data_IF_172238478215
#
_entry.id   IF_172238478215
#
_cell.length_a   1.000
_cell.length_b   1.000
_cell.length_c   1.000
_cell.angle_alpha   90.00
_cell.angle_beta   90.00
_cell.angle_gamma   90.00
#
_symmetry.space_group_name_H-M   'P 1'
#
loop_
_entity.id
_entity.type
_entity.pdbx_description
1 polymer ?
#
# COMPACT_ATOMS: atom_id res chain seq x y z
N UNK A 1 -21.49 11.58 -4.46
CA UNK A 1 -21.57 10.40 -5.75
C UNK A 1 -19.82 11.00 -6.86
N UNK A 2 -19.23 11.10 -6.84
CA UNK A 2 -18.00 11.28 -7.75
C UNK A 2 -16.54 10.63 -8.10
N UNK A 3 -16.83 9.66 -7.50
CA UNK A 3 -15.84 8.75 -7.69
C UNK A 3 -15.67 7.69 -8.12
N UNK A 4 -16.40 7.60 -9.32
CA UNK A 4 -16.14 6.53 -10.28
C UNK A 4 -16.04 6.77 -11.60
N UNK A 5 -15.95 8.32 -12.07
CA UNK A 5 -15.54 8.54 -13.12
C UNK A 5 -13.74 8.70 -13.13
N UNK A 6 -13.24 8.60 -12.08
CA UNK A 6 -11.66 8.23 -12.54
C UNK A 6 -11.07 6.84 -13.17
N UNK A 7 -11.42 7.71 -14.40
CA UNK A 7 -10.94 6.82 -15.73
C UNK A 7 -9.62 5.08 -15.52
N UNK A 8 -10.39 4.51 -15.10
CA UNK A 8 -9.16 3.43 -14.62
C UNK A 8 -8.52 3.25 -16.25
N UNK A 9 -7.24 3.13 -16.03
CA UNK A 9 -6.12 3.69 -16.73
C UNK A 9 -6.08 1.19 -17.40
N UNK A 10 -6.34 1.90 -18.43
CA UNK A 10 -6.38 0.02 -19.00
C UNK A 10 -4.50 -0.49 -18.55
N UNK A 11 -4.61 -0.48 -17.86
CA UNK A 11 -3.23 -0.86 -17.48
C UNK A 11 -2.19 -2.20 -17.78
N UNK A 12 -1.29 -1.94 -18.48
CA UNK A 12 -0.72 -3.32 -18.93
C UNK A 12 -0.18 -3.93 -17.78
N UNK A 13 -0.86 -5.09 -17.39
CA UNK A 13 -0.99 -5.90 -16.38
C UNK A 13 0.81 -5.98 -15.68
N UNK A 14 1.76 -6.25 -15.76
CA UNK A 14 3.24 -6.00 -14.96
C UNK A 14 3.23 -5.20 -14.11
N UNK A 15 3.38 -4.06 -13.96
CA UNK A 15 3.44 -3.19 -12.54
C UNK A 15 2.36 -2.76 -11.73
N UNK A 16 1.06 -3.27 -12.12
CA UNK A 16 0.01 -3.49 -11.50
C UNK A 16 -0.04 -5.06 -10.75
N UNK A 17 0.58 -5.85 -11.29
CA UNK A 17 0.89 -7.02 -10.84
C UNK A 17 1.99 -6.57 -9.39
N UNK A 18 2.74 -6.26 -9.43
CA UNK A 18 3.80 -5.48 -8.81
C UNK A 18 2.88 -4.99 -7.19
N UNK A 19 2.36 -3.90 -7.45
CA UNK A 19 1.22 -3.27 -5.92
C UNK A 19 -0.07 -4.36 -5.35
N UNK A 20 -0.47 -5.02 -6.70
CA UNK A 20 -1.35 -6.10 -5.91
C UNK A 20 -0.36 -7.42 -5.22
N UNK A 21 0.72 -7.64 -5.37
CA UNK A 21 1.84 -8.36 -4.96
C UNK A 21 2.18 -7.92 -3.73
N UNK A 22 2.12 -6.28 -3.38
CA UNK A 22 2.59 -5.68 -2.36
C UNK A 22 1.18 -5.71 -1.56
N UNK A 23 0.34 -5.32 -1.99
CA UNK A 23 -0.86 -5.27 -1.26
C UNK A 23 -1.67 -6.75 -0.37
N UNK A 24 -1.09 -7.78 -1.46
CA UNK A 24 -1.31 -8.83 -1.28
C UNK A 24 -0.52 -9.62 0.27
N UNK A 25 0.30 -9.24 0.03
CA UNK A 25 1.74 -9.26 1.74
C UNK A 25 1.24 -8.51 2.49
N UNK A 26 0.81 -7.09 2.46
CA UNK A 26 0.15 -6.53 3.51
C UNK A 26 -0.46 -7.22 4.13
N UNK A 27 -2.17 -7.39 3.24
CA UNK A 27 -3.07 -8.42 3.86
C UNK A 27 -2.69 -9.65 4.91
N UNK A 28 -1.92 -10.33 4.37
CA UNK A 28 -0.91 -11.77 4.80
C UNK A 28 0.18 -11.08 6.14
N UNK A 29 -0.23 -10.19 6.45
CA UNK A 29 1.01 -9.75 7.25
C UNK A 29 0.37 -9.05 8.79
N UNK A 30 -0.92 -8.48 8.14
CA UNK A 30 -1.89 -8.11 9.04
C UNK A 30 -2.46 -8.83 10.38
N UNK A 31 -2.76 -10.17 10.27
CA UNK A 31 -3.00 -11.20 11.44
C UNK A 31 -2.20 -11.05 11.97
N UNK A 32 -0.51 -11.39 11.67
CA UNK A 32 0.84 -11.51 12.49
C UNK A 32 0.78 -9.78 13.17
N UNK A 33 0.56 -9.25 12.60
CA UNK A 33 0.71 -7.31 13.64
C UNK A 33 -0.19 -7.60 13.97
N UNK A 34 -1.57 -7.84 14.17
CA UNK A 34 -2.55 -7.40 14.93
C UNK A 34 -1.95 -8.20 16.20
N UNK A 35 -1.48 -9.62 16.03
CA UNK A 35 -1.02 -10.54 17.14
C UNK A 35 0.18 -10.23 18.15
N UNK A 36 0.99 -9.53 17.53
CA UNK A 36 2.09 -9.04 17.96
C UNK A 36 1.89 -7.65 18.91
N UNK A 37 1.27 -6.68 17.79
CA UNK A 37 0.49 -5.40 18.44
C UNK A 37 -0.85 -5.76 20.51
N UNK A 38 -1.03 -6.55 19.70
CA UNK A 38 -1.98 -7.19 21.05
C UNK A 38 -1.04 -7.81 22.34
N UNK A 39 0.12 -8.57 22.04
CA UNK A 39 1.06 -9.17 22.67
C UNK A 39 1.81 -7.72 23.63
N UNK A 40 1.94 -7.01 22.61
CA UNK A 40 3.26 -5.89 23.20
C UNK A 40 2.06 -5.28 24.23
N UNK A 41 0.85 -4.75 23.96
CA UNK A 41 -0.26 -4.08 24.49
C UNK A 41 -0.71 -5.43 26.11
N UNK A 42 -0.43 -6.48 26.22
CA UNK A 42 -0.63 -7.31 27.01
C UNK A 42 -0.53 -6.90 28.92
N UNK A 43 0.66 -6.16 28.85
CA UNK A 43 1.07 -5.90 30.17
C UNK A 43 -0.42 -4.78 30.60
N UNK A 44 -0.30 -4.90 31.96
CA UNK A 44 -1.12 -4.14 32.83
C UNK A 44 -0.84 -2.94 32.72
N UNK A 45 0.71 -2.22 32.64
CA UNK A 45 0.74 -0.98 32.37
C UNK A 45 1.08 -0.32 31.20
N UNK A 46 0.44 -1.71 29.82
CA UNK A 46 0.75 -0.37 28.90
C UNK A 46 -0.12 0.03 28.20
N UNK A 47 -0.07 0.71 27.34
CA UNK A 47 -0.76 1.80 26.27
C UNK A 47 -0.89 1.69 24.74
N UNK A 48 -2.07 1.70 24.53
CA UNK A 48 -2.68 1.72 23.20
C UNK A 48 -0.96 2.28 22.24
N UNK A 49 -0.12 3.08 22.35
CA UNK A 49 0.99 3.31 21.99
C UNK A 49 1.49 1.81 21.95
N UNK A 50 2.05 1.02 22.88
CA UNK A 50 2.96 -0.24 23.10
C UNK A 50 2.41 -1.38 21.63
N UNK A 51 1.16 -1.17 21.51
CA UNK A 51 -0.06 -1.90 20.35
C UNK A 51 0.35 -1.09 18.99
N UNK A 52 0.85 -0.17 19.32
CA UNK A 52 0.85 0.68 17.94
C UNK A 52 2.17 0.71 17.10
N UNK A 53 2.93 0.43 17.94
CA UNK A 53 5.10 0.61 18.22
C UNK A 53 4.60 -1.50 17.78
N UNK A 54 3.96 -2.87 18.34
CA UNK A 54 4.15 -4.01 17.73
C UNK A 54 3.47 -4.21 16.75
N UNK A 55 2.39 -3.41 16.40
CA UNK A 55 1.84 -3.68 14.59
C UNK A 55 2.63 -2.93 13.83
N UNK A 56 3.15 -1.73 14.00
CA UNK A 56 3.42 -1.04 12.92
C UNK A 56 5.21 -1.48 12.63
N UNK A 57 5.92 -2.28 13.99
CA UNK A 57 6.68 -2.70 13.74
C UNK A 57 7.12 -4.63 12.64
N UNK A 58 5.86 -4.87 12.54
CA UNK A 58 5.41 -6.10 11.62
C UNK A 58 5.25 -5.60 10.52
N UNK A 59 4.12 -4.33 10.12
CA UNK A 59 3.78 -3.86 9.24
C UNK A 59 4.46 -2.86 8.12
N UNK A 60 5.43 -2.29 8.77
CA UNK A 60 6.66 -1.26 8.88
C UNK A 60 6.80 -1.93 7.24
N UNK A 61 7.48 -3.21 7.08
CA UNK A 61 8.30 -3.34 5.91
C UNK A 61 6.72 -3.45 4.80
N UNK A 62 6.42 -4.18 4.89
CA UNK A 62 4.78 -4.21 4.33
C UNK A 62 4.20 -3.12 3.23
N UNK A 63 3.95 -2.10 4.27
CA UNK A 63 3.67 -0.79 4.51
C UNK A 63 4.73 -0.10 3.59
N UNK A 64 5.95 -0.22 3.46
CA UNK A 64 7.06 0.89 2.93
C UNK A 64 6.79 0.23 1.45
N UNK A 65 7.03 -1.48 1.32
CA UNK A 65 7.10 -1.41 -0.16
C UNK A 65 5.70 -0.88 -0.91
N UNK A 66 4.26 -1.30 -0.46
CA UNK A 66 3.27 -0.69 -0.52
C UNK A 66 3.28 0.26 -1.13
N UNK A 67 4.15 1.15 -0.40
CA UNK A 67 4.35 2.92 -0.91
C UNK A 67 5.04 3.05 -2.13
N UNK A 68 6.19 2.40 -1.92
CA UNK A 68 7.38 2.16 -3.19
C UNK A 68 6.34 1.89 -4.46
N UNK A 69 5.57 0.74 -4.40
CA UNK A 69 4.51 0.23 -5.45
C UNK A 69 3.35 1.00 -5.80
N UNK A 70 2.95 1.89 -4.87
CA UNK A 70 2.28 3.13 -5.49
C UNK A 70 2.95 4.51 -6.16
N UNK A 71 3.45 4.74 -5.19
CA UNK A 71 4.65 6.16 -5.96
C UNK A 71 5.24 5.56 -7.66
N UNK A 72 5.40 4.43 -7.60
CA UNK A 72 6.16 3.73 -9.41
C UNK A 72 4.91 3.69 -9.81
N UNK A 73 3.55 3.08 -9.32
CA UNK A 73 2.47 3.26 -10.43
C UNK A 73 2.10 4.65 -10.81
N UNK A 74 2.20 5.59 -9.80
CA UNK A 74 1.77 6.91 -10.26
C UNK A 74 2.48 7.52 -11.14
N UNK A 75 3.38 7.95 -11.07
CA UNK A 75 4.47 8.58 -11.79
C UNK A 75 4.37 7.93 -13.36
N UNK A 76 3.82 6.39 -13.54
CA UNK A 76 3.99 6.03 -14.79
C UNK A 76 2.76 6.21 -15.79
N UNK A 77 1.88 6.72 -14.30
CA UNK A 77 0.40 6.74 -14.98
C UNK A 77 0.57 8.26 -15.85
N UNK A 78 1.18 9.18 -15.01
CA UNK A 78 2.14 10.95 -16.02
C UNK A 78 2.45 10.54 -16.74
N UNK A 79 3.59 9.85 -16.77
CA UNK A 79 4.37 9.97 -18.19
C UNK A 79 3.55 8.93 -19.20
N UNK A 80 2.54 8.39 -19.21
CA UNK A 80 1.86 7.71 -20.20
C UNK A 80 0.58 8.72 -20.44
N UNK A 81 0.23 9.80 -19.79
CA UNK A 81 -0.75 10.86 -19.96
C UNK A 81 -0.37 11.77 -21.00
N UNK A 82 1.36 12.00 -20.22
CA UNK A 82 1.80 13.01 -20.77
C UNK A 82 2.59 12.85 -22.78
N UNK A 83 2.42 11.72 -22.94
CA UNK A 83 3.07 11.05 -24.18
C UNK A 83 2.16 11.07 -25.04
N UNK A 84 0.80 10.58 -24.40
CA UNK A 84 -0.56 10.66 -25.35
C UNK A 84 -1.15 12.38 -25.77
N UNK A 85 -0.70 12.73 -24.56
CA UNK A 85 -1.07 14.32 -25.31
C UNK A 85 -0.40 14.84 -26.37
N UNK A 86 1.02 14.76 -25.95
CA UNK A 86 2.35 15.04 -27.06
C UNK A 86 2.17 14.65 -28.41
N UNK A 87 1.36 13.47 -28.52
CA UNK A 87 1.43 12.63 -29.96
C UNK A 87 0.15 12.87 -30.29
N UNK A 88 -1.26 13.72 -29.97
CA UNK A 88 -2.02 14.15 -30.45
C UNK A 88 -2.06 15.66 -30.92
N UNK A 89 -1.12 16.21 -30.87
CA UNK A 89 -0.64 17.28 -31.13
C UNK A 89 0.49 17.46 -32.55
#
# INVERSE_FOLDING_TARGET
MLFWSAGIPKIKSKKLSFVMISLGLNVIATPLALFMGGMASASPISTTNDFWEGFLFIQGIPLLILIIGILKWLSLTEEKINKRINSNN
#
